data_IF_119445359318
#
_entry.id   IF_119445359318
#
_cell.length_a   1.000
_cell.length_b   1.000
_cell.length_c   1.000
_cell.angle_alpha   90.00
_cell.angle_beta   90.00
_cell.angle_gamma   90.00
#
_symmetry.space_group_name_H-M   'P 1'
#
loop_
_entity.id
_entity.type
_entity.pdbx_description
1 polymer ?
#
# COMPACT_ATOMS: atom_id res chain seq x y z
N UNK A 1 2.69 28.99 -6.72
CA UNK A 1 3.15 29.29 -8.28
C UNK A 1 4.70 28.75 -8.69
N UNK A 2 4.41 28.30 -10.19
CA UNK A 2 5.66 27.43 -10.66
C UNK A 2 6.23 28.13 -11.22
N UNK A 3 7.59 28.40 -11.46
CA UNK A 3 8.31 28.69 -12.61
C UNK A 3 9.14 27.27 -13.25
N UNK A 4 8.28 27.48 -14.63
CA UNK A 4 9.02 26.66 -15.66
C UNK A 4 10.37 27.05 -16.26
N UNK A 5 12.05 26.43 -15.76
CA UNK A 5 12.50 27.39 -16.19
C UNK A 5 13.18 27.05 -17.70
N UNK A 6 14.19 27.47 -18.27
CA UNK A 6 14.52 27.23 -19.93
C UNK A 6 15.20 26.05 -19.55
N UNK A 7 15.18 25.36 -20.74
CA UNK A 7 16.05 23.69 -21.17
C UNK A 7 17.24 24.33 -20.79
N UNK A 8 18.12 23.44 -19.79
CA UNK A 8 19.15 23.68 -19.36
C UNK A 8 19.76 24.83 -18.71
N UNK A 9 19.58 25.49 -18.23
CA UNK A 9 19.70 26.31 -17.22
C UNK A 9 20.73 25.68 -15.95
N UNK A 10 22.03 26.46 -15.87
CA UNK A 10 22.70 25.38 -15.04
C UNK A 10 22.45 25.79 -13.31
N UNK A 11 22.90 25.01 -12.44
CA UNK A 11 22.66 24.74 -11.31
C UNK A 11 22.65 26.10 -10.31
N UNK A 12 23.87 26.68 -10.64
CA UNK A 12 24.32 28.13 -9.94
C UNK A 12 23.45 29.09 -10.51
N UNK A 13 22.56 29.82 -11.58
CA UNK A 13 21.84 29.88 -12.02
C UNK A 13 20.52 29.63 -11.47
N UNK A 14 20.37 28.68 -11.21
CA UNK A 14 18.85 27.88 -10.51
C UNK A 14 18.94 28.37 -9.11
N UNK A 15 19.91 28.23 -8.20
CA UNK A 15 20.50 28.58 -6.81
C UNK A 15 20.21 30.14 -6.66
N UNK A 16 21.02 30.96 -7.24
CA UNK A 16 20.94 32.38 -7.59
C UNK A 16 19.51 32.81 -7.31
N UNK A 17 18.70 32.29 -8.37
CA UNK A 17 17.12 32.71 -9.04
C UNK A 17 16.58 32.95 -7.35
N UNK A 18 16.91 31.51 -6.94
CA UNK A 18 16.13 30.73 -6.04
C UNK A 18 16.47 32.11 -4.77
N UNK A 19 17.38 32.08 -4.06
CA UNK A 19 18.21 32.89 -3.21
C UNK A 19 17.45 34.82 -3.07
N UNK A 20 17.27 35.06 -4.28
CA UNK A 20 17.09 36.35 -4.87
C UNK A 20 15.24 36.24 -5.11
N UNK A 21 14.99 35.03 -4.77
CA UNK A 21 13.36 35.32 -4.92
C UNK A 21 12.64 35.12 -3.42
N UNK A 22 13.39 34.71 -2.70
CA UNK A 22 13.58 34.73 -1.39
C UNK A 22 13.75 35.58 -0.61
N UNK A 23 14.50 36.32 -1.04
CA UNK A 23 15.00 37.63 -0.56
C UNK A 23 14.02 38.51 -0.88
N UNK A 24 13.72 39.00 -2.15
CA UNK A 24 12.57 39.70 -2.40
C UNK A 24 11.19 39.80 -1.75
N UNK A 25 10.90 38.34 -2.05
CA UNK A 25 9.34 37.99 -2.12
C UNK A 25 8.69 37.57 -0.28
N UNK A 26 10.28 36.93 0.20
CA UNK A 26 9.99 36.64 2.05
C UNK A 26 9.00 35.31 1.57
N UNK A 27 9.54 34.34 0.96
CA UNK A 27 8.74 32.95 0.16
C UNK A 27 9.92 31.95 0.55
N UNK A 28 9.66 30.70 0.34
CA UNK A 28 10.29 29.74 0.57
C UNK A 28 9.99 29.20 -1.19
N UNK A 29 11.62 29.07 -1.96
CA UNK A 29 12.02 27.90 -3.24
C UNK A 29 11.61 26.56 -3.12
N UNK A 30 11.37 25.83 -3.78
CA UNK A 30 11.98 24.78 -4.05
C UNK A 30 12.59 24.30 -5.25
N UNK A 31 13.33 23.95 -5.81
CA UNK A 31 13.86 23.74 -6.89
C UNK A 31 13.24 22.11 -7.36
N UNK A 32 12.96 21.88 -8.46
CA UNK A 32 13.32 20.45 -8.66
C UNK A 32 13.80 20.43 -10.03
N UNK A 33 14.73 19.59 -10.23
CA UNK A 33 15.43 19.24 -11.40
C UNK A 33 14.94 17.86 -11.86
N UNK A 34 13.84 17.95 -13.10
CA UNK A 34 13.87 17.02 -13.78
C UNK A 34 15.14 16.67 -14.89
N UNK A 35 14.05 15.31 -15.59
CA UNK A 35 15.40 14.84 -17.05
C UNK A 35 15.37 15.74 -17.99
N UNK A 36 14.20 16.24 -18.23
CA UNK A 36 14.14 17.45 -19.23
C UNK A 36 13.97 18.87 -19.17
N UNK A 37 13.35 18.92 -17.87
CA UNK A 37 12.84 20.99 -17.21
C UNK A 37 13.54 20.67 -15.43
N UNK A 38 14.10 21.90 -15.58
CA UNK A 38 14.19 22.38 -13.97
C UNK A 38 12.59 22.99 -13.88
N UNK A 39 12.33 23.06 -12.60
CA UNK A 39 10.86 23.95 -11.89
C UNK A 39 11.09 24.73 -10.75
N UNK A 40 11.16 25.68 -10.32
CA UNK A 40 10.96 25.96 -8.94
C UNK A 40 9.82 26.69 -8.41
N UNK A 41 9.21 25.45 -7.36
CA UNK A 41 8.08 26.02 -6.71
C UNK A 41 8.38 26.90 -5.93
N UNK A 42 7.68 27.87 -5.72
CA UNK A 42 7.57 29.09 -4.85
C UNK A 42 6.48 28.72 -3.72
N UNK A 43 7.03 28.63 -2.45
CA UNK A 43 5.82 28.39 -1.23
C UNK A 43 5.89 29.38 -0.52
N UNK A 44 4.79 29.43 0.42
CA UNK A 44 4.10 30.32 1.40
C UNK A 44 2.47 31.26 0.04
N UNK A 45 2.93 32.61 0.54
CA UNK A 45 1.65 33.69 0.51
C UNK A 45 2.34 34.06 -1.16
N UNK A 46 1.92 34.04 -2.16
CA UNK A 46 2.51 33.71 -3.86
C UNK A 46 1.71 34.81 -4.29
N UNK A 47 0.54 35.39 -3.38
CA UNK A 47 -0.15 37.02 -3.92
C UNK A 47 1.02 37.96 -4.12
N UNK A 48 1.87 38.26 -3.16
CA UNK A 48 3.13 39.16 -2.76
C UNK A 48 3.86 39.00 -4.26
N UNK A 49 3.90 37.80 -5.16
CA UNK A 49 4.37 37.99 -6.22
C UNK A 49 3.87 38.04 -7.53
N UNK A 50 4.57 39.28 -8.08
CA UNK A 50 3.56 39.64 -9.10
C UNK A 50 4.39 38.24 -10.42
N UNK A 51 3.25 37.89 -11.56
CA UNK A 51 3.51 37.13 -12.68
C UNK A 51 4.31 37.96 -13.43
N UNK A 52 3.86 39.14 -13.55
CA UNK A 52 4.56 39.57 -15.19
C UNK A 52 6.23 39.60 -14.34
N UNK A 53 6.41 40.31 -12.90
CA UNK A 53 7.83 39.81 -13.05
C UNK A 53 8.88 39.24 -12.66
N UNK A 54 8.13 37.57 -12.17
CA UNK A 54 9.10 36.23 -12.16
C UNK A 54 9.01 36.14 -13.78
N UNK A 55 8.06 36.12 -14.48
CA UNK A 55 7.81 35.53 -16.04
C UNK A 55 8.97 36.58 -16.92
N UNK A 56 9.38 37.54 -16.70
CA UNK A 56 10.63 38.18 -17.73
C UNK A 56 11.80 38.08 -17.19
N UNK A 57 11.92 36.76 -15.86
CA UNK A 57 13.35 36.72 -15.83
C UNK A 57 14.00 35.54 -16.71
N UNK A 58 15.55 36.25 -16.97
CA UNK A 58 16.36 35.47 -18.23
C UNK A 58 16.05 33.78 -18.16
N UNK A 59 16.24 33.35 -16.61
CA UNK A 59 15.73 31.70 -16.56
C UNK A 59 14.77 31.07 -16.79
N UNK A 60 13.35 32.30 -16.98
CA UNK A 60 12.17 31.50 -16.73
C UNK A 60 11.40 31.27 -18.36
N UNK A 61 11.03 29.99 -18.53
CA UNK A 61 10.70 29.75 -19.93
C UNK A 61 8.95 30.33 -19.63
N UNK A 62 8.30 30.44 -18.40
CA UNK A 62 6.99 30.59 -18.50
C UNK A 62 6.66 30.32 -16.88
N UNK A 63 5.59 30.62 -16.11
CA UNK A 63 5.30 30.77 -14.80
C UNK A 63 3.79 29.86 -15.17
N UNK A 64 3.80 29.03 -13.88
CA UNK A 64 2.47 27.90 -13.60
C UNK A 64 1.64 28.66 -12.71
N UNK A 65 0.44 29.10 -12.41
CA UNK A 65 -0.28 29.15 -11.48
C UNK A 65 -1.02 27.61 -10.67
N UNK A 66 -0.68 27.22 -9.74
CA UNK A 66 -1.03 25.82 -9.71
C UNK A 66 -2.37 26.18 -8.43
N UNK A 67 -3.43 25.75 -8.89
CA UNK A 67 -5.00 26.48 -8.31
C UNK A 67 -5.15 25.50 -7.31
N UNK A 68 -5.03 23.81 -7.78
CA UNK A 68 -4.96 23.00 -6.52
C UNK A 68 -4.21 23.06 -4.81
N UNK A 69 -5.17 22.46 -4.00
CA UNK A 69 -4.35 23.37 -2.95
C UNK A 69 -3.29 22.08 -1.97
N UNK A 70 -3.03 20.95 -2.69
CA UNK A 70 -1.87 20.44 -2.86
C UNK A 70 -0.68 20.54 -3.79
N UNK A 71 0.24 20.90 -3.64
CA UNK A 71 1.49 21.59 -3.80
C UNK A 71 2.76 20.80 -4.14
N UNK A 72 3.09 19.88 -3.00
CA UNK A 72 4.25 18.70 -2.95
C UNK A 72 3.66 17.76 -3.71
N UNK A 73 2.49 17.18 -3.88
CA UNK A 73 1.84 16.09 -4.11
C UNK A 73 1.13 16.83 -5.77
N UNK A 74 1.44 17.47 -6.17
CA UNK A 74 0.80 17.86 -7.64
C UNK A 74 2.21 17.67 -8.72
N UNK A 75 2.12 16.98 -9.72
CA UNK A 75 2.73 16.69 -10.86
C UNK A 75 2.96 17.96 -11.78
N UNK A 76 2.39 19.04 -11.37
CA UNK A 76 2.72 20.01 -12.07
C UNK A 76 4.28 21.03 -11.15
N UNK A 77 4.33 20.33 -10.28
CA UNK A 77 4.75 20.70 -9.00
C UNK A 77 6.40 20.08 -9.38
N UNK A 78 6.43 18.46 -9.48
CA UNK A 78 7.22 17.24 -9.49
C UNK A 78 6.91 16.78 -11.05
N UNK A 79 7.01 17.43 -11.79
CA UNK A 79 6.93 16.38 -13.38
C UNK A 79 7.41 14.91 -13.65
N UNK A 80 8.50 14.26 -13.11
CA UNK A 80 9.02 13.35 -13.01
C UNK A 80 8.18 12.28 -12.25
N UNK A 81 7.95 10.81 -12.77
CA UNK A 81 7.46 9.92 -11.67
C UNK A 81 8.29 9.99 -10.72
N UNK A 82 7.42 10.05 -9.81
CA UNK A 82 8.60 9.43 -8.06
C UNK A 82 8.72 7.93 -7.63
N UNK A 83 9.91 7.08 -7.81
CA UNK A 83 10.34 6.21 -7.24
C UNK A 83 10.42 5.64 -5.97
N UNK A 84 9.98 5.03 -5.39
CA UNK A 84 9.77 4.89 -3.59
C UNK A 84 10.73 3.67 -3.63
N UNK A 85 11.45 3.06 -2.72
CA UNK A 85 12.43 2.32 -2.34
C UNK A 85 12.34 1.55 -0.94
N UNK A 86 11.91 -0.14 -0.92
CA UNK A 86 11.26 -0.36 -0.25
C UNK A 86 12.22 -1.68 0.17
N UNK A 87 13.35 -1.60 0.70
CA UNK A 87 14.98 -2.55 0.77
C UNK A 87 15.14 -3.13 -0.45
N UNK A 88 15.56 -2.37 -1.17
CA UNK A 88 15.36 -2.48 -2.78
C UNK A 88 14.56 -2.89 -3.84
N UNK A 89 12.70 -2.68 -3.25
CA UNK A 89 12.10 -2.92 -4.39
C UNK A 89 12.01 -1.76 -4.67
N UNK A 90 11.52 -1.28 -5.84
CA UNK A 90 11.15 0.10 -6.57
C UNK A 90 9.80 0.00 -6.81
N UNK A 91 9.21 1.31 -6.20
CA UNK A 91 7.69 1.37 -6.37
C UNK A 91 7.54 2.56 -7.56
N UNK A 92 6.80 2.37 -8.32
CA UNK A 92 6.86 3.50 -9.36
C UNK A 92 7.36 3.50 -10.61
N UNK A 93 8.52 3.04 -10.62
CA UNK A 93 9.07 2.67 -12.04
C UNK A 93 8.23 1.73 -12.88
N UNK A 94 9.41 1.24 -14.09
CA UNK A 94 8.57 0.11 -15.04
C UNK A 94 8.05 -1.12 -14.71
N UNK A 95 8.11 -1.54 -13.33
CA UNK A 95 7.39 -2.42 -13.02
C UNK A 95 5.97 -2.61 -12.28
N UNK A 96 5.39 -3.26 -11.91
CA UNK A 96 4.25 -3.28 -11.18
C UNK A 96 4.68 -4.38 -9.80
N UNK A 97 4.39 -3.90 -8.96
CA UNK A 97 4.85 -4.28 -7.40
C UNK A 97 4.04 -5.05 -7.16
N UNK A 98 3.74 -6.64 -6.64
CA UNK A 98 2.49 -7.63 -5.64
C UNK A 98 3.10 -7.55 -4.40
N UNK A 99 2.45 -7.33 -3.08
CA UNK A 99 2.53 -7.22 -2.27
C UNK A 99 1.36 -7.69 -1.72
N UNK A 100 2.02 -8.96 -0.88
CA UNK A 100 0.75 -9.63 -0.47
C UNK A 100 1.13 -10.47 0.55
N UNK A 101 0.29 -11.28 1.94
CA UNK A 101 0.46 -11.68 2.86
C UNK A 101 -1.13 -11.73 3.74
N UNK A 102 -1.43 -12.34 4.91
CA UNK A 102 -2.24 -12.38 5.60
C UNK A 102 -2.95 -10.76 6.43
N UNK A 103 -4.58 -10.81 6.22
CA UNK A 103 -5.14 -9.83 6.49
C UNK A 103 -4.66 -9.71 8.15
N UNK A 104 -4.22 -10.78 9.05
CA UNK A 104 -3.64 -10.06 10.26
C UNK A 104 -2.66 -11.38 10.31
N UNK A 105 -1.87 -10.67 11.61
CA UNK A 105 -0.62 -11.88 11.70
C UNK A 105 -1.05 -12.64 13.07
N UNK A 106 -1.67 -14.18 12.61
CA UNK A 106 -2.40 -14.66 14.07
C UNK A 106 -1.66 -15.48 14.60
N UNK A 107 -0.12 -16.10 14.21
CA UNK A 107 0.89 -16.72 14.45
C UNK A 107 2.02 -16.78 14.10
N UNK A 108 2.80 -17.10 14.94
CA UNK A 108 4.40 -16.77 14.09
C UNK A 108 4.71 -17.77 12.93
N UNK A 109 4.18 -19.09 13.21
CA UNK A 109 4.66 -20.38 11.89
C UNK A 109 3.28 -19.71 10.90
N UNK A 110 2.45 -19.18 11.28
CA UNK A 110 1.38 -19.55 10.13
C UNK A 110 2.40 -18.44 9.34
N UNK A 111 2.24 -16.58 9.63
CA UNK A 111 3.05 -16.02 8.79
C UNK A 111 4.18 -15.89 7.77
N UNK A 112 4.82 -16.98 8.71
CA UNK A 112 6.39 -17.69 7.56
C UNK A 112 6.05 -18.17 7.05
N UNK A 113 4.98 -19.32 6.94
CA UNK A 113 4.81 -20.13 5.93
C UNK A 113 3.73 -19.53 4.80
N UNK A 114 2.97 -18.35 5.09
CA UNK A 114 2.45 -17.48 4.05
C UNK A 114 3.61 -16.94 3.07
N UNK A 115 4.22 -16.34 4.26
CA UNK A 115 5.50 -15.31 3.20
C UNK A 115 6.09 -15.99 2.53
N UNK A 116 6.12 -17.69 2.93
CA UNK A 116 7.38 -18.24 1.82
C UNK A 116 6.54 -18.78 0.55
N UNK A 117 5.01 -18.62 0.79
CA UNK A 117 4.05 -19.06 -0.16
C UNK A 117 4.03 -17.99 -1.18
N UNK A 118 3.38 -16.98 -0.50
CA UNK A 118 3.56 -16.00 -1.26
C UNK A 118 4.53 -15.33 -2.32
N UNK A 119 6.64 -15.30 -1.41
CA UNK A 119 7.26 -15.46 -1.94
C UNK A 119 7.26 -16.20 -3.37
N UNK A 120 7.00 -17.73 -3.28
CA UNK A 120 6.94 -18.72 -4.05
C UNK A 120 6.46 -18.39 -5.17
N UNK A 121 5.41 -17.79 -5.16
CA UNK A 121 4.20 -17.29 -6.01
C UNK A 121 4.95 -16.12 -6.45
N UNK A 122 5.45 -14.61 -6.52
CA UNK A 122 6.04 -14.23 -6.76
C UNK A 122 6.15 -12.73 -6.08
N UNK A 123 5.30 -12.36 -5.23
CA UNK A 123 5.01 -11.26 -4.51
C UNK A 123 6.68 -11.23 -4.28
N UNK A 124 6.43 -9.40 -4.45
CA UNK A 124 7.98 -8.71 -4.07
C UNK A 124 8.30 -8.20 -2.36
N UNK A 125 6.95 -8.15 -1.80
CA UNK A 125 6.65 -7.60 -0.43
C UNK A 125 5.99 -8.82 0.51
N UNK A 126 5.86 -8.76 1.48
CA UNK A 126 4.88 -9.09 2.61
C UNK A 126 3.93 -8.16 2.98
N UNK A 127 2.42 -8.62 2.86
CA UNK A 127 1.87 -7.42 3.88
C UNK A 127 1.38 -8.17 5.44
N UNK A 128 1.25 -7.56 6.51
CA UNK A 128 0.66 -8.28 7.34
C UNK A 128 -0.04 -7.18 8.24
N UNK A 129 -1.51 -7.28 9.20
CA UNK A 129 -1.69 -6.63 10.07
C UNK A 129 -1.40 -6.88 11.73
N UNK A 130 -0.76 -6.55 12.51
CA UNK A 130 -0.22 -6.68 13.67
C UNK A 130 -1.30 -6.04 14.59
N UNK A 131 -1.37 -4.52 14.71
CA UNK A 131 -2.47 -3.96 14.46
C UNK A 131 -4.00 -3.98 13.78
N UNK A 132 -4.98 -3.90 14.40
CA UNK A 132 -6.13 -4.19 13.80
C UNK A 132 -7.17 -2.95 14.01
N UNK A 133 -7.51 -2.05 13.36
CA UNK A 133 -8.66 -1.18 13.74
C UNK A 133 -10.11 -2.10 13.45
N UNK A 134 -11.03 -2.32 14.41
CA UNK A 134 -11.83 -3.26 14.57
C UNK A 134 -13.25 -2.09 14.64
N UNK A 135 -14.24 -2.39 13.59
CA UNK A 135 -15.54 -1.95 14.64
C UNK A 135 -16.03 -1.89 16.13
N UNK A 136 -15.98 -3.61 15.80
CA UNK A 136 -16.12 -4.06 17.24
C UNK A 136 -14.93 -4.12 18.23
N UNK A 137 -15.25 -3.79 19.25
CA UNK A 137 -14.27 -4.49 20.68
C UNK A 137 -14.27 -5.98 21.07
N UNK A 138 -15.05 -6.08 20.77
CA UNK A 138 -14.79 -7.85 21.31
C UNK A 138 -14.27 -8.48 20.06
N UNK A 139 -14.09 -8.07 18.36
CA UNK A 139 -13.30 -8.72 17.74
C UNK A 139 -11.69 -8.78 18.11
N UNK A 140 -11.34 -9.44 17.03
CA UNK A 140 -9.79 -9.80 16.88
C UNK A 140 -9.01 -8.61 16.84
N UNK A 141 -8.34 -7.92 17.79
CA UNK A 141 -7.45 -6.74 17.60
C UNK A 141 -5.76 -6.72 17.22
N UNK A 142 -5.55 -7.73 16.61
CA UNK A 142 -4.03 -8.31 16.00
C UNK A 142 -3.62 -8.76 17.56
N UNK A 143 -1.96 -9.06 17.36
CA UNK A 143 -0.95 -9.73 18.41
C UNK A 143 -0.21 -8.22 18.90
N UNK A 144 -0.48 -7.19 18.20
CA UNK A 144 0.38 -5.87 18.55
C UNK A 144 2.42 -6.12 18.35
N UNK A 145 2.96 -5.58 19.26
CA UNK A 145 4.27 -5.86 19.41
C UNK A 145 4.80 -7.29 18.76
N UNK A 146 3.96 -8.10 19.54
CA UNK A 146 4.86 -9.88 19.13
C UNK A 146 3.99 -10.12 17.68
N UNK A 147 3.04 -9.10 17.01
CA UNK A 147 2.92 -9.68 15.36
C UNK A 147 4.17 -8.97 14.63
N UNK A 148 4.24 -7.23 14.95
CA UNK A 148 5.75 -7.09 14.41
C UNK A 148 7.31 -7.99 14.00
N UNK A 149 7.28 -8.38 15.43
CA UNK A 149 8.10 -9.25 15.98
C UNK A 149 8.02 -10.20 15.19
N UNK A 150 6.70 -11.28 14.88
CA UNK A 150 6.88 -12.38 14.12
C UNK A 150 6.80 -12.11 12.45
N UNK A 151 5.98 -10.66 12.07
CA UNK A 151 6.48 -9.96 10.42
C UNK A 151 7.81 -9.83 10.25
N UNK A 152 8.38 -9.33 11.42
CA UNK A 152 10.10 -9.55 11.34
C UNK A 152 11.08 -10.95 11.06
N UNK A 153 10.55 -11.96 11.78
CA UNK A 153 11.10 -13.31 11.46
C UNK A 153 10.49 -13.79 9.87
N UNK A 154 9.66 -13.47 9.28
CA UNK A 154 8.88 -14.03 8.03
C UNK A 154 9.77 -13.37 7.09
N UNK A 155 10.00 -11.68 7.59
CA UNK A 155 11.00 -10.82 6.53
C UNK A 155 12.64 -11.67 6.90
N UNK A 156 12.99 -11.86 7.91
CA UNK A 156 14.48 -12.57 7.71
C UNK A 156 14.81 -14.08 7.26
N UNK A 157 13.01 -14.57 7.09
CA UNK A 157 13.42 -16.07 6.91
C UNK A 157 13.05 -16.08 5.64
N UNK A 158 12.42 -14.78 4.64
CA UNK A 158 11.91 -14.82 3.47
C UNK A 158 12.94 -13.66 2.29
N UNK A 159 13.37 -12.92 2.87
CA UNK A 159 13.63 -11.76 2.67
C UNK A 159 12.78 -10.81 1.92
N UNK A 160 11.50 -10.96 2.17
CA UNK A 160 10.28 -9.76 1.62
C UNK A 160 10.35 -8.92 2.63
N UNK A 161 10.25 -7.45 2.04
CA UNK A 161 9.71 -6.43 2.63
C UNK A 161 8.81 -6.30 3.24
N UNK A 162 8.47 -5.81 4.81
CA UNK A 162 7.59 -6.07 5.57
C UNK A 162 6.61 -4.72 5.10
N UNK A 163 5.04 -4.62 4.98
CA UNK A 163 4.36 -3.44 5.21
C UNK A 163 3.38 -3.95 6.05
N UNK A 164 3.07 -3.21 6.92
CA UNK A 164 2.23 -3.40 8.10
C UNK A 164 1.50 -1.58 8.47
N UNK A 165 0.33 -1.94 8.99
CA UNK A 165 -0.82 -0.55 9.41
C UNK A 165 -0.10 -0.41 10.70
N UNK A 166 -0.06 1.27 10.94
CA UNK A 166 0.06 1.78 12.40
C UNK A 166 -1.48 2.45 12.27
N UNK A 167 -1.46 2.33 13.55
CA UNK A 167 -3.17 2.51 13.99
C UNK A 167 -2.98 3.84 15.02
N UNK A 168 -1.33 3.73 15.44
CA UNK A 168 -1.74 5.38 16.56
C UNK A 168 -0.03 5.79 16.78
N UNK A 169 0.01 6.88 16.56
CA UNK A 169 1.59 7.91 16.60
C UNK A 169 2.58 7.47 17.42
N UNK A 170 1.60 6.96 19.07
CA UNK A 170 2.71 6.33 19.75
C UNK A 170 3.33 5.23 19.73
N UNK A 171 3.40 4.51 18.31
CA UNK A 171 3.80 3.14 17.56
C UNK A 171 4.86 3.49 17.12
N UNK A 172 5.54 4.27 17.08
CA UNK A 172 6.03 5.22 15.79
C UNK A 172 7.81 4.13 16.34
N UNK A 173 8.06 4.20 17.05
CA UNK A 173 9.05 3.29 17.61
C UNK A 173 9.49 2.28 17.40
N UNK A 174 8.02 1.44 17.36
CA UNK A 174 7.99 0.00 17.07
C UNK A 174 8.20 0.05 15.43
N UNK A 175 7.43 0.37 14.38
CA UNK A 175 7.33 0.77 13.14
C UNK A 175 8.76 1.08 12.72
N UNK A 176 9.70 1.43 13.44
CA UNK A 176 10.91 2.30 12.53
C UNK A 176 12.20 0.41 13.17
N UNK A 177 11.60 -0.20 14.18
CA UNK A 177 12.67 -1.40 14.04
C UNK A 177 12.26 -2.46 13.60
N UNK A 178 10.92 -2.56 13.40
CA UNK A 178 9.98 -3.74 12.83
C UNK A 178 9.98 -4.26 10.91
N UNK A 179 8.68 -2.60 10.69
CA UNK A 179 8.76 -2.69 9.54
C UNK A 179 9.69 -2.14 8.57
N UNK A 180 9.41 -2.13 7.74
CA UNK A 180 10.23 -1.21 6.13
C UNK A 180 9.34 -0.41 5.52
N UNK A 181 8.07 -0.53 5.49
CA UNK A 181 6.78 0.08 4.64
C UNK A 181 5.50 0.80 5.98
N UNK A 182 4.96 1.76 6.44
CA UNK A 182 3.87 2.00 7.02
C UNK A 182 2.85 1.95 6.65
N UNK A 183 1.89 1.20 6.70
CA UNK A 183 0.40 1.54 6.16
C UNK A 183 -0.19 2.19 7.05
N UNK A 184 -0.76 3.14 6.25
CA UNK A 184 -1.93 4.08 6.82
C UNK A 184 -3.34 3.80 6.29
N UNK A 185 -4.05 3.05 7.00
CA UNK A 185 -5.03 2.63 6.99
C UNK A 185 -6.30 3.35 6.49
N UNK A 186 -7.38 2.74 6.00
CA UNK A 186 -8.18 3.90 5.05
C UNK A 186 -9.30 4.57 6.27
N UNK A 187 -9.60 4.23 7.33
CA UNK A 187 -9.76 4.37 8.66
C UNK A 187 -9.14 6.17 9.29
N UNK A 188 -7.88 5.56 8.83
CA UNK A 188 -6.49 7.03 9.30
C UNK A 188 -6.20 7.85 8.24
N UNK A 189 -6.65 8.10 6.96
CA UNK A 189 -6.49 8.56 6.08
C UNK A 189 -6.55 10.09 5.97
N UNK A 190 -7.31 10.61 7.28
CA UNK A 190 -7.60 11.84 7.64
C UNK A 190 -6.66 11.83 9.22
N UNK A 191 -6.14 11.27 9.80
CA UNK A 191 -5.87 11.47 11.02
C UNK A 191 -4.36 12.26 10.95
N UNK A 192 -4.68 13.30 10.74
CA UNK A 192 -3.60 14.11 10.52
C UNK A 192 -2.82 14.31 11.73
N UNK A 193 -3.01 14.24 12.21
CA UNK A 193 -1.67 13.53 13.71
C UNK A 193 -0.96 12.60 13.66
N UNK A 194 -1.44 11.41 12.98
CA UNK A 194 -0.69 10.34 12.53
C UNK A 194 0.25 10.69 11.22
N UNK A 195 -0.54 11.32 10.33
CA UNK A 195 -0.20 11.86 9.16
C UNK A 195 1.40 12.47 9.35
N UNK A 196 1.21 13.70 10.31
CA UNK A 196 1.97 14.64 10.31
C UNK A 196 3.61 13.13 11.03
N UNK A 197 3.25 12.58 12.13
CA UNK A 197 4.49 11.76 12.68
C UNK A 197 4.82 10.65 11.73
N UNK A 198 4.10 10.40 10.72
CA UNK A 198 4.46 9.27 9.70
C UNK A 198 5.51 10.32 8.84
N UNK A 199 5.33 10.87 8.53
CA UNK A 199 5.73 12.24 7.46
C UNK A 199 7.01 12.70 7.91
N UNK A 200 7.23 12.60 9.70
CA UNK A 200 8.70 12.70 10.12
C UNK A 200 9.67 11.39 10.15
N UNK A 201 8.82 10.03 9.95
CA UNK A 201 10.07 9.18 9.93
C UNK A 201 10.43 9.08 8.37
N UNK A 202 11.37 8.24 8.44
CA UNK A 202 12.13 8.16 7.29
C UNK A 202 11.42 6.71 6.50
N UNK A 203 10.64 5.78 6.97
CA UNK A 203 10.07 4.97 6.87
C UNK A 203 9.00 4.84 5.17
N UNK A 204 8.86 4.61 4.35
CA UNK A 204 8.48 4.76 3.01
C UNK A 204 6.81 4.54 3.58
N UNK A 205 5.88 5.11 3.35
CA UNK A 205 4.53 4.94 3.38
C UNK A 205 3.75 5.04 2.27
N UNK A 206 2.53 3.69 2.83
CA UNK A 206 1.48 2.92 1.68
C UNK A 206 0.21 3.91 2.72
N UNK A 207 -0.37 4.85 1.74
CA UNK A 207 -1.57 5.68 1.93
C UNK A 207 -2.85 5.24 1.64
N UNK A 208 -3.67 4.50 2.36
CA UNK A 208 -5.01 3.66 1.58
C UNK A 208 -5.90 5.06 1.62
N UNK A 209 -6.64 5.11 0.60
CA UNK A 209 -7.94 5.59 0.27
C UNK A 209 -9.40 5.62 1.31
N UNK A 210 -9.56 6.59 1.61
CA UNK A 210 -10.39 6.90 2.86
C UNK A 210 -12.18 6.22 2.03
N UNK A 211 -12.53 5.70 2.51
CA UNK A 211 -14.29 5.08 2.05
C UNK A 211 -15.42 5.57 1.68
N UNK A 212 -15.03 7.05 1.96
CA UNK A 212 -15.90 8.54 0.99
C UNK A 212 -15.48 9.55 0.83
N UNK A 213 -13.54 9.32 0.65
CA UNK A 213 -13.08 10.22 0.23
C UNK A 213 -12.84 10.81 -0.86
N UNK A 214 -12.58 12.05 -1.40
CA UNK A 214 -12.29 12.63 -3.14
C UNK A 214 -10.90 12.27 -3.28
N UNK A 215 -10.53 11.99 -4.72
CA UNK A 215 -9.11 12.08 -4.80
C UNK A 215 -8.30 13.52 -4.65
N UNK A 216 -8.98 14.46 -4.29
CA UNK A 216 -8.67 15.38 -4.06
C UNK A 216 -7.79 15.43 -2.27
N UNK A 217 -8.89 15.04 -1.94
CA UNK A 217 -8.95 14.46 0.24
C UNK A 217 -7.74 13.62 -0.13
N UNK A 218 -7.51 12.32 -0.78
CA UNK A 218 -6.73 11.34 -0.91
C UNK A 218 -4.91 12.45 -1.00
N UNK A 219 -5.03 13.13 -1.75
CA UNK A 219 -4.10 14.10 -2.09
C UNK A 219 -3.18 14.95 -1.65
N UNK A 220 -4.25 15.58 -0.57
CA UNK A 220 -4.63 16.43 0.50
C UNK A 220 -3.51 15.87 1.51
N UNK A 221 -4.27 14.85 1.86
CA UNK A 221 -3.64 13.74 2.97
C UNK A 221 -2.31 13.22 2.56
N UNK A 222 -1.99 13.05 1.34
CA UNK A 222 -0.38 12.76 1.00
C UNK A 222 0.44 14.35 1.05
N UNK A 223 -0.17 15.35 0.66
CA UNK A 223 0.36 16.27 0.93
C UNK A 223 1.05 16.71 2.81
N UNK A 224 0.44 16.16 3.81
CA UNK A 224 0.66 15.89 4.85
C UNK A 224 1.94 15.57 5.71
N UNK A 225 1.97 14.44 4.53
CA UNK A 225 2.83 13.38 5.02
C UNK A 225 4.59 14.11 3.90
N UNK A 226 4.38 14.36 2.47
CA UNK A 226 5.03 15.66 2.36
C UNK A 226 5.64 16.73 2.67
N UNK A 227 4.73 17.39 3.64
CA UNK A 227 4.92 18.79 4.22
C UNK A 227 5.77 18.09 5.17
N UNK A 228 6.10 17.35 6.46
CA UNK A 228 6.62 16.97 7.20
C UNK A 228 8.24 16.24 7.04
N UNK A 229 8.33 16.06 5.06
CA UNK A 229 9.63 16.36 4.79
C UNK A 229 9.88 14.47 4.78
N UNK A 230 8.80 13.78 4.42
CA UNK A 230 9.19 12.33 4.01
C UNK A 230 8.61 12.42 2.57
N UNK A 231 9.25 12.25 1.82
CA UNK A 231 8.87 11.92 -0.01
C UNK A 231 8.59 10.78 -0.50
N UNK A 232 8.76 9.81 0.59
CA UNK A 232 8.40 7.93 0.16
C UNK A 232 7.12 7.85 0.15
N UNK A 233 6.05 8.36 -0.38
CA UNK A 233 4.85 7.71 -0.29
C UNK A 233 3.81 7.59 -1.53
N UNK A 234 3.51 6.41 -1.25
CA UNK A 234 2.66 5.64 -2.63
C UNK A 234 1.16 5.85 -2.08
N UNK A 235 0.01 5.73 -2.79
CA UNK A 235 -1.03 5.84 -2.92
C UNK A 235 -1.61 5.05 -3.24
N UNK A 236 -2.99 4.34 -2.43
CA UNK A 236 -3.42 3.11 -2.50
C UNK A 236 -4.95 2.63 -2.54
N UNK A 237 -5.55 2.91 -3.82
CA UNK A 237 -7.10 2.86 -4.40
C UNK A 237 -6.94 1.51 -3.63
N UNK A 238 -8.32 1.27 -2.61
CA UNK A 238 -9.16 0.28 -1.92
C UNK A 238 -10.52 0.13 -1.97
N UNK A 239 -11.54 0.59 -3.09
CA UNK A 239 -12.78 0.74 -3.36
C UNK A 239 -12.99 1.85 -2.08
N UNK A 240 -14.09 2.22 -2.62
CA UNK A 240 -15.23 3.38 -1.87
C UNK A 240 -16.48 2.94 -1.73
N UNK A 241 -16.88 3.86 -0.67
CA UNK A 241 -18.40 3.26 -0.38
C UNK A 241 -19.75 3.84 -1.21
N UNK A 242 -20.16 3.57 -2.28
CA UNK A 242 -21.51 4.04 -3.17
C UNK A 242 -22.41 3.14 -2.78
N UNK A 243 -24.02 3.47 -3.70
CA UNK A 243 -24.95 2.84 -3.16
C UNK A 243 -24.70 1.43 -3.36
N UNK A 244 -24.41 0.87 -4.30
CA UNK A 244 -23.93 -0.48 -4.61
C UNK A 244 -23.46 -1.12 -3.38
N UNK A 245 -24.03 -2.28 -2.73
CA UNK A 245 -24.26 -3.16 -1.54
C UNK A 245 -23.43 -4.61 -2.21
N UNK A 246 -23.36 -5.39 -3.62
CA UNK A 246 -23.10 -6.00 -3.96
C UNK A 246 -21.69 -7.14 -4.05
N UNK A 247 -20.47 -5.95 -3.74
CA UNK A 247 -19.19 -5.88 -3.11
C UNK A 247 -19.07 -5.13 -1.75
N UNK A 248 -17.92 -5.27 -0.88
CA UNK A 248 -17.54 -4.72 0.46
C UNK A 248 -17.47 -3.33 0.05
N UNK A 249 -17.15 -2.41 -1.06
CA UNK A 249 -16.64 -1.27 -1.63
C UNK A 249 -16.70 -1.67 -3.39
N UNK A 250 -16.96 -0.13 -3.36
CA UNK A 250 -16.92 -0.29 -5.23
C UNK A 250 -15.71 0.00 -5.74
N UNK A 251 -14.61 -0.76 -6.65
CA UNK A 251 -13.65 -0.60 -6.45
C UNK A 251 -13.38 0.77 -7.67
N UNK A 252 -12.37 1.81 -7.60
CA UNK A 252 -12.67 2.90 -8.55
C UNK A 252 -11.26 2.62 -9.32
N UNK A 253 -11.22 2.00 -10.15
CA UNK A 253 -10.21 1.54 -10.65
C UNK A 253 -10.15 3.05 -12.19
N UNK A 254 -10.92 3.77 -12.43
CA UNK A 254 -11.12 5.04 -12.91
C UNK A 254 -10.17 6.08 -12.24
N UNK A 255 -10.07 6.15 -10.99
CA UNK A 255 -8.78 6.69 -10.08
C UNK A 255 -7.61 6.50 -10.32
N UNK A 256 -6.90 5.52 -10.87
CA UNK A 256 -5.79 4.93 -11.44
C UNK A 256 -5.05 6.42 -12.34
N UNK A 257 -6.04 6.56 -13.70
CA UNK A 257 -5.35 7.44 -14.88
C UNK A 257 -5.72 8.86 -14.43
N UNK A 258 -6.38 9.24 -13.71
CA UNK A 258 -7.02 10.85 -12.85
C UNK A 258 -5.41 10.64 -11.52
N UNK A 259 -5.33 9.86 -11.05
CA UNK A 259 -4.13 10.28 -10.02
C UNK A 259 -2.47 10.27 -11.06
N UNK A 260 -2.27 9.16 -11.79
CA UNK A 260 -1.12 9.99 -12.73
C UNK A 260 -1.13 10.99 -13.22
N UNK A 261 -2.30 11.73 -13.69
CA UNK A 261 -1.97 12.83 -14.75
C UNK A 261 -2.01 13.75 -12.71
N UNK A 262 -2.80 13.66 -12.13
CA UNK A 262 -2.56 14.85 -11.00
C UNK A 262 -1.45 14.50 -10.28
N UNK A 263 -0.85 13.45 -9.93
CA UNK A 263 0.26 13.51 -9.18
C UNK A 263 1.65 12.21 -9.75
N UNK A 264 2.52 12.78 -9.27
CA UNK A 264 4.19 11.90 -9.23
C UNK A 264 3.97 10.83 -8.24
N UNK A 265 3.29 10.85 -7.69
CA UNK A 265 3.42 9.62 -6.45
C UNK A 265 2.82 8.36 -7.18
N UNK A 266 3.43 6.91 -6.59
CA UNK A 266 3.01 5.71 -7.10
C UNK A 266 2.00 5.03 -6.83
N UNK A 267 1.31 4.17 -7.17
CA UNK A 267 -0.63 3.73 -7.28
C UNK A 267 -0.44 2.17 -7.10
N UNK A 268 -0.68 2.06 -5.85
CA UNK A 268 -1.29 1.07 -5.42
C UNK A 268 -2.83 0.73 -5.25
N UNK A 269 -3.32 -0.88 -6.30
CA UNK A 269 -4.84 -1.03 -5.82
C UNK A 269 -4.56 -2.42 -4.63
N UNK A 270 -5.32 -2.49 -3.66
CA UNK A 270 -6.23 -3.32 -3.06
C UNK A 270 -7.40 -3.60 -3.63
N UNK A 271 -7.84 -5.05 -4.37
CA UNK A 271 -8.75 -5.23 -4.88
C UNK A 271 -9.33 -6.53 -3.59
N UNK A 272 -8.92 -6.60 -2.40
CA UNK A 272 -9.25 -7.97 -1.87
C UNK A 272 -10.03 -7.07 -0.79
N UNK A 273 -9.97 -5.90 -0.11
CA UNK A 273 -10.20 -5.28 0.52
C UNK A 273 -11.77 -3.84 0.18
N UNK A 274 -11.83 -3.96 -1.62
CA UNK A 274 -12.54 -3.14 -2.49
C UNK A 274 -13.82 -4.57 -2.59
N UNK A 275 -13.35 -5.87 -3.25
CA UNK A 275 -14.32 -6.99 -3.08
C UNK A 275 -15.06 -7.38 -2.10
N UNK A 276 -14.14 -7.69 -1.11
CA UNK A 276 -14.74 -8.41 0.27
C UNK A 276 -15.09 -9.54 -0.05
N UNK A 277 -15.08 -10.40 -1.15
CA UNK A 277 -14.70 -11.89 -1.63
C UNK A 277 -13.64 -12.17 -2.47
N UNK A 278 -13.31 -13.17 -2.17
CA UNK A 278 -12.33 -13.89 -2.57
C UNK A 278 -12.31 -14.49 -4.45
N UNK A 279 -13.55 -14.75 -4.92
CA UNK A 279 -13.99 -14.63 -6.52
C UNK A 279 -13.74 -13.42 -6.93
N UNK A 280 -13.59 -12.27 -6.51
CA UNK A 280 -14.07 -11.14 -7.56
C UNK A 280 -12.47 -10.47 -7.64
N UNK A 281 -11.54 -11.11 -6.22
CA UNK A 281 -9.99 -10.37 -6.31
C UNK A 281 -9.18 -10.74 -7.28
N UNK A 282 -9.41 -11.63 -7.65
CA UNK A 282 -8.19 -12.01 -9.28
C UNK A 282 -9.25 -10.68 -10.46
N UNK A 283 -10.36 -11.17 -10.94
CA UNK A 283 -10.63 -10.12 -12.26
C UNK A 283 -10.23 -8.21 -11.69
N UNK A 284 -10.04 -7.77 -10.61
CA UNK A 284 -10.17 -6.84 -10.39
C UNK A 284 -8.66 -6.59 -10.10
N UNK A 285 -7.86 -7.55 -9.59
CA UNK A 285 -6.20 -7.01 -9.82
C UNK A 285 -6.22 -6.95 -11.03
N UNK A 286 -5.92 -8.25 -12.25
CA UNK A 286 -6.23 -7.91 -13.71
C UNK A 286 -6.55 -6.62 -14.17
N UNK A 287 -7.65 -6.24 -13.78
CA UNK A 287 -8.20 -4.90 -14.61
C UNK A 287 -7.01 -3.70 -13.55
N UNK A 288 -6.97 -3.87 -12.42
CA UNK A 288 -5.86 -3.11 -11.63
C UNK A 288 -4.70 -2.96 -12.89
N UNK A 289 -3.87 -3.82 -12.94
CA UNK A 289 -2.97 -3.80 -13.98
C UNK A 289 -3.08 -3.56 -14.69
N UNK A 290 -4.58 -3.53 -15.76
CA UNK A 290 -4.44 -3.20 -17.02
C UNK A 290 -4.53 -1.22 -17.13
N UNK A 291 -5.16 -1.07 -16.16
CA UNK A 291 -5.56 0.45 -16.50
C UNK A 291 -3.75 1.32 -15.96
N UNK A 292 -3.08 0.74 -15.19
CA UNK A 292 -1.76 0.78 -15.17
C UNK A 292 -1.45 1.34 -13.68
N UNK A 293 -1.80 0.50 -12.88
CA UNK A 293 -1.26 0.65 -11.36
C UNK A 293 -0.10 0.26 -10.99
N UNK A 294 1.02 0.79 -10.28
CA UNK A 294 2.32 0.64 -9.90
C UNK A 294 2.19 -0.54 -8.87
N UNK A 295 1.50 -1.28 -8.54
CA UNK A 295 1.26 -2.33 -7.62
C UNK A 295 -0.16 -3.04 -7.27
N UNK A 296 -0.14 -3.93 -6.44
CA UNK A 296 -1.09 -4.77 -5.93
C UNK A 296 -0.64 -5.05 -4.68
N UNK A 297 -2.17 -4.76 -3.67
CA UNK A 297 -1.69 -5.09 -2.14
C UNK A 297 -3.07 -6.41 -2.41
N UNK A 298 -2.45 -7.89 -2.05
CA UNK A 298 -3.23 -8.72 -1.81
C UNK A 298 -3.79 -9.95 -0.58
N UNK A 299 -4.88 -9.97 -0.29
CA UNK A 299 -4.96 -10.93 1.00
C UNK A 299 -4.44 -12.32 0.71
N UNK A 300 -3.83 -13.04 1.39
CA UNK A 300 -3.20 -14.33 1.24
C UNK A 300 -3.56 -15.27 2.84
N UNK A 301 -4.23 -16.05 2.83
CA UNK A 301 -4.12 -17.17 3.78
C UNK A 301 -4.36 -18.53 3.31
N UNK A 302 -3.23 -19.24 4.51
CA UNK A 302 -3.18 -20.69 3.70
C UNK A 302 -4.25 -21.57 4.23
N UNK A 303 -5.60 -20.83 5.02
CA UNK A 303 -7.10 -21.53 5.72
C UNK A 303 -7.85 -20.13 5.80
N UNK A 304 -8.33 -19.88 4.46
CA UNK A 304 -9.47 -18.50 4.85
C UNK A 304 -10.27 -18.24 5.83
N UNK A 305 -11.04 -19.76 5.56
CA UNK A 305 -12.01 -20.31 6.62
C UNK A 305 -11.78 -20.53 8.24
N UNK A 306 -10.78 -20.30 8.69
CA UNK A 306 -10.03 -20.30 9.94
C UNK A 306 -9.43 -18.85 10.34
N UNK A 307 -9.50 -17.64 9.39
CA UNK A 307 -8.99 -16.77 9.33
C UNK A 307 -9.70 -15.82 10.27
N UNK A 308 -9.04 -15.17 11.14
CA UNK A 308 -9.38 -14.45 12.79
C UNK A 308 -9.81 -12.68 12.20
N UNK A 309 -9.35 -12.46 10.87
CA UNK A 309 -10.07 -11.49 9.86
C UNK A 309 -9.97 -11.54 8.81
N UNK A 310 -11.24 -10.65 8.29
CA UNK A 310 -11.14 -10.70 6.95
C UNK A 310 -11.48 -11.95 6.14
N UNK A 311 -11.91 -12.98 6.60
CA UNK A 311 -11.63 -14.63 5.74
C UNK A 311 -12.13 -14.70 4.54
N UNK A 312 -13.33 -14.09 4.27
CA UNK A 312 -13.73 -14.18 3.27
C UNK A 312 -13.32 -13.38 1.68
N UNK A 313 -12.81 -12.78 1.84
CA UNK A 313 -11.78 -12.15 0.75
C UNK A 313 -10.16 -12.36 0.38
N UNK A 314 -9.72 -13.25 1.29
CA UNK A 314 -8.29 -13.81 1.59
C UNK A 314 -8.53 -14.97 0.15
N UNK A 315 -7.34 -14.80 -0.63
CA UNK A 315 -6.88 -16.19 -1.23
C UNK A 315 -6.02 -17.21 -0.70
N UNK A 316 -6.65 -18.49 -1.60
CA UNK A 316 -5.64 -19.78 -1.05
C UNK A 316 -4.18 -19.20 -1.78
N UNK A 317 -2.94 -19.71 -1.46
CA UNK A 317 -1.78 -19.70 -2.15
C UNK A 317 -1.63 -19.93 -3.61
N UNK A 318 -2.53 -21.19 -3.64
CA UNK A 318 -2.59 -21.85 -5.37
C UNK A 318 -3.28 -20.49 -5.77
N UNK A 319 -4.64 -19.88 -5.67
CA UNK A 319 -5.30 -19.20 -6.27
C UNK A 319 -4.22 -17.47 -6.22
N UNK A 320 -3.61 -17.26 -5.47
CA UNK A 320 -2.57 -16.45 -5.75
C UNK A 320 -1.96 -16.71 -6.43
N UNK A 321 -1.05 -17.58 -6.30
CA UNK A 321 0.04 -17.76 -7.97
C UNK A 321 -0.64 -17.73 -9.10
N UNK A 322 -1.72 -18.14 -9.35
CA UNK A 322 -2.27 -18.45 -10.66
C UNK A 322 -2.81 -16.65 -11.09
N UNK A 323 -3.23 -16.04 -9.84
CA UNK A 323 -3.62 -14.53 -9.80
C UNK A 323 -2.55 -13.97 -10.94
N UNK A 324 -0.99 -14.13 -10.13
CA UNK A 324 0.28 -13.45 -10.50
C UNK A 324 1.00 -14.07 -11.65
N UNK A 325 0.66 -15.44 -11.69
CA UNK A 325 0.66 -15.89 -13.05
C UNK A 325 -0.10 -15.03 -14.69
N UNK A 326 -1.42 -15.04 -14.36
CA UNK A 326 -1.93 -13.87 -15.34
C UNK A 326 -1.73 -12.16 -15.18
N UNK A 327 -1.55 -12.06 -14.18
CA UNK A 327 -0.85 -10.21 -14.23
C UNK A 327 0.10 -10.40 -14.90
N UNK A 328 0.77 -10.80 -15.26
CA UNK A 328 2.32 -11.33 -15.36
C UNK A 328 2.12 -10.89 -17.22
N UNK A 329 1.25 -11.52 -17.51
CA UNK A 329 0.83 -11.53 -19.49
C UNK A 329 -0.21 -10.12 -19.30
N UNK A 330 -1.02 -9.34 -18.51
CA UNK A 330 -1.33 -8.47 -18.55
C UNK A 330 -0.48 -7.61 -18.57
N UNK A 331 0.70 -7.45 -17.51
CA UNK A 331 1.80 -6.11 -17.37
C UNK A 331 2.56 -6.21 -18.74
N UNK A 332 2.40 -7.12 -19.24
CA UNK A 332 3.70 -7.23 -20.68
C UNK A 332 2.74 -6.94 -21.66
N UNK A 333 1.66 -7.27 -22.13
CA UNK A 333 0.76 -6.56 -23.11
C UNK A 333 0.69 -4.90 -23.13
N UNK A 334 0.82 -4.56 -21.69
CA UNK A 334 1.11 -2.64 -21.37
C UNK A 334 2.13 -2.39 -21.99
N UNK A 335 3.46 -3.34 -21.97
CA UNK A 335 4.65 -2.65 -21.85
C UNK A 335 5.50 -2.14 -20.77
N UNK A 336 4.66 -3.71 -19.46
CA UNK A 336 5.49 -3.54 -18.62
C UNK A 336 5.65 -4.98 -17.68
N UNK A 337 6.29 -4.99 -16.52
CA UNK A 337 6.80 -5.74 -15.66
C UNK A 337 5.92 -6.33 -14.44
N UNK A 338 6.38 -7.57 -14.09
CA UNK A 338 5.82 -7.67 -12.57
C UNK A 338 7.15 -7.60 -11.91
N UNK A 339 7.52 -6.81 -10.46
CA UNK A 339 8.78 -7.52 -10.16
C UNK A 339 8.68 -8.68 -9.47
N UNK A 340 10.31 -8.98 -9.29
CA UNK A 340 10.02 -10.26 -8.59
C UNK A 340 11.14 -10.04 -7.24
N UNK A 341 10.48 -10.86 -6.53
CA UNK A 341 11.15 -10.95 -5.44
C UNK A 341 12.54 -11.48 -5.22
N UNK A 342 13.39 -10.41 -4.42
CA UNK A 342 14.59 -10.23 -4.38
C UNK A 342 15.52 -11.64 -4.16
N UNK A 343 16.38 -12.08 -4.45
CA UNK A 343 17.28 -12.70 -4.31
C UNK A 343 17.53 -13.06 -3.00
N UNK A 344 17.50 -14.41 -2.47
CA UNK A 344 17.74 -14.40 -1.08
C UNK A 344 18.96 -14.71 -1.04
N UNK A 345 19.98 -13.71 -0.67
CA UNK A 345 20.81 -13.77 0.14
C UNK A 345 21.12 -15.20 1.39
N UNK A 346 21.07 -16.50 0.78
CA UNK A 346 21.60 -17.81 1.41
C UNK A 346 22.47 -17.12 2.47
N UNK A 347 23.49 -16.98 2.78
CA UNK A 347 24.60 -16.44 3.63
C UNK A 347 24.01 -15.98 5.15
N UNK A 348 23.03 -15.59 4.92
CA UNK A 348 22.28 -14.27 5.80
C UNK A 348 20.94 -15.43 6.31
N UNK A 349 20.85 -16.30 6.22
CA UNK A 349 19.76 -17.48 7.03
C UNK A 349 20.36 -17.94 8.56
N UNK A 350 19.44 -17.89 9.20
CA UNK A 350 19.61 -18.55 10.63
C UNK A 350 20.02 -20.10 9.94
N UNK A 351 21.12 -20.58 10.57
CA UNK A 351 21.55 -21.71 10.00
C UNK A 351 20.32 -22.56 11.12
N UNK A 352 19.50 -23.96 10.43
CA UNK A 352 18.74 -24.38 11.07
C UNK A 352 19.02 -25.17 12.74
N UNK A 353 18.56 -24.69 14.07
CA UNK A 353 19.04 -24.63 15.18
C UNK A 353 19.85 -24.02 16.12
N UNK A 354 19.25 -22.35 15.88
CA UNK A 354 19.69 -21.41 16.45
C UNK A 354 18.55 -20.97 16.84
N UNK A 355 17.59 -21.18 17.35
CA UNK A 355 16.77 -20.29 17.98
C UNK A 355 17.04 -19.56 19.65
N UNK A 356 17.53 -18.66 19.57
CA UNK A 356 17.25 -18.40 21.15
C UNK A 356 16.45 -18.23 22.26
N UNK A 357 16.31 -18.74 23.26
CA UNK A 357 15.20 -18.74 24.36
C UNK A 357 14.17 -17.54 24.48
N UNK A 358 13.34 -17.52 24.66
CA UNK A 358 12.32 -16.05 24.59
C UNK A 358 12.39 -14.93 25.39
N UNK A 359 12.74 -13.54 25.62
CA UNK A 359 13.04 -12.82 25.86
C UNK A 359 12.34 -12.38 26.95
N UNK A 360 12.48 -12.19 28.40
CA UNK A 360 11.09 -11.71 29.18
C UNK A 360 11.00 -10.34 29.20
N UNK A 361 9.65 -10.39 28.86
CA UNK A 361 8.43 -9.14 29.03
C UNK A 361 8.77 -8.63 30.34
N UNK A 362 9.37 -7.21 30.22
CA UNK A 362 8.78 -6.84 31.86
C UNK A 362 7.46 -6.50 31.74
N UNK A 363 6.86 -7.30 32.83
CA UNK A 363 5.35 -7.22 33.78
C UNK A 363 5.25 -6.12 34.26
N UNK A 364 4.63 -5.47 33.39
CA UNK A 364 3.47 -4.21 34.49
C UNK A 364 2.59 -5.27 35.42
N UNK A 365 2.85 -5.44 36.38
CA UNK A 365 2.08 -5.93 37.46
C UNK A 365 0.50 -5.39 37.67
N UNK A 366 -0.34 -5.84 37.08
CA UNK A 366 -2.19 -5.87 37.16
C UNK A 366 -2.31 -7.39 37.51
N UNK A 367 -3.03 -7.32 38.80
CA UNK A 367 -3.31 -9.19 38.85
C UNK A 367 -5.06 -9.09 38.65
N UNK A 368 -4.97 -10.47 37.96
CA UNK A 368 -6.01 -11.10 38.00
C UNK A 368 -6.02 -12.43 38.26
N UNK A 369 -6.71 -13.05 38.77
CA UNK A 369 -6.57 -15.02 38.95
C UNK A 369 -7.12 -15.19 37.57
N UNK A 370 -6.70 -16.39 37.62
CA UNK A 370 -7.33 -17.98 37.04
C UNK A 370 -8.48 -18.32 36.01
N UNK A 371 -7.89 -19.41 35.22
CA UNK A 371 -8.61 -19.87 34.30
C UNK A 371 -8.10 -20.74 33.51
N UNK A 372 -7.45 -21.96 33.73
CA UNK A 372 -7.03 -22.59 32.88
C UNK A 372 -7.58 -23.38 31.49
N UNK A 373 -7.12 -23.32 30.79
CA UNK A 373 -8.11 -23.37 29.64
C UNK A 373 -7.14 -24.55 28.65
N UNK A 374 -7.08 -25.67 28.49
CA UNK A 374 -6.93 -27.01 27.92
C UNK A 374 -6.48 -26.55 26.43
N UNK A 375 -5.32 -26.95 25.28
CA UNK A 375 -5.48 -26.72 24.57
C UNK A 375 -6.07 -27.60 23.36
N UNK A 376 -6.69 -26.75 22.29
CA UNK A 376 -7.29 -28.23 21.26
C UNK A 376 -6.47 -28.12 20.21
N UNK A 377 -6.89 -29.50 19.57
CA UNK A 377 -5.93 -30.37 18.76
C UNK A 377 -5.96 -29.85 17.21
N UNK A 378 -5.18 -29.50 16.80
CA UNK A 378 -4.82 -28.54 15.60
C UNK A 378 -5.36 -29.55 14.22
N UNK A 379 -6.31 -29.15 13.90
CA UNK A 379 -6.87 -29.75 12.27
C UNK A 379 -6.17 -29.34 11.30
N UNK A 380 -5.42 -30.54 10.47
CA UNK A 380 -4.54 -29.52 9.40
C UNK A 380 -5.82 -29.29 8.22
N UNK A 381 -5.97 -28.08 7.17
CA UNK A 381 -6.39 -28.16 6.13
C UNK A 381 -5.63 -28.81 5.04
N UNK A 382 -5.97 -30.11 4.69
CA UNK A 382 -5.83 -30.64 3.79
C UNK A 382 -6.83 -30.38 2.09
N UNK A 383 -5.89 -29.41 1.54
CA UNK A 383 -6.56 -29.44 0.17
C UNK A 383 -6.66 -30.87 -0.88
N UNK A 384 -7.75 -30.29 -1.51
CA UNK A 384 -8.50 -32.15 -2.41
C UNK A 384 -7.19 -32.92 -2.96
N UNK A 385 -6.43 -33.79 -2.74
CA UNK A 385 -6.01 -34.51 -4.01
C UNK A 385 -6.86 -35.58 -5.23
N UNK A 386 -6.94 -34.55 -6.30
CA UNK A 386 -7.65 -35.26 -7.10
C UNK A 386 -7.27 -36.72 -7.74
N UNK A 387 -8.10 -37.49 -7.07
CA UNK A 387 -8.43 -38.93 -7.33
C UNK A 387 -9.16 -38.96 -8.64
N UNK A 388 -8.61 -39.39 -9.73
CA UNK A 388 -9.04 -39.94 -11.19
C UNK A 388 -9.45 -41.28 -11.02
N UNK A 389 -10.65 -41.56 -10.42
CA UNK A 389 -10.79 -43.03 -11.51
C UNK A 389 -12.44 -42.93 -11.50
N UNK A 390 -13.05 -43.31 -12.80
CA UNK A 390 -14.47 -43.29 -13.25
C UNK A 390 -15.59 -44.23 -13.02
N UNK A 391 -16.24 -43.76 -12.75
CA UNK A 391 -17.65 -44.68 -13.13
C UNK A 391 -18.99 -44.20 -13.34
N UNK A 392 -19.61 -43.87 -14.07
CA UNK A 392 -21.48 -44.37 -13.83
C UNK A 392 -22.43 -43.90 -12.57
N UNK A 393 -22.69 -42.96 -13.05
CA UNK A 393 -24.42 -43.02 -13.21
C UNK A 393 -25.10 -41.54 -13.34
N UNK A 394 -25.56 -41.18 -14.39
CA UNK A 394 -26.87 -39.90 -14.24
C UNK A 394 -27.69 -39.89 -12.91
N UNK A 395 -27.99 -38.62 -12.77
CA UNK A 395 -29.19 -38.45 -11.84
C UNK A 395 -29.50 -36.79 -12.08
N UNK A 396 -30.43 -36.63 -13.03
CA UNK A 396 -30.76 -35.26 -13.18
C UNK A 396 -31.58 -35.20 -12.16
N UNK A 397 -31.55 -33.64 -11.37
CA UNK A 397 -32.67 -33.14 -10.52
C UNK A 397 -32.89 -32.01 -11.53
N UNK A 398 -34.01 -32.21 -11.76
CA UNK A 398 -34.88 -30.53 -12.60
C UNK A 398 -35.20 -30.07 -11.27
N UNK A 399 -34.80 -28.54 -11.33
CA UNK A 399 -35.55 -27.86 -10.16
C UNK A 399 -36.22 -26.62 -10.74
N UNK A 400 -37.93 -27.00 -11.03
CA UNK A 400 -38.72 -25.98 -11.23
C UNK A 400 -38.80 -25.08 -10.84
N UNK A 401 -38.89 -23.45 -11.67
CA UNK A 401 -39.44 -22.43 -11.28
C UNK A 401 -40.55 -21.91 -10.62
N UNK A 402 -40.43 -21.13 -9.36
CA UNK A 402 -42.06 -20.92 -9.02
C UNK A 402 -41.61 -19.49 -9.63
N UNK A 403 -42.41 -18.83 -10.23
CA UNK A 403 -43.00 -17.65 -10.11
C UNK A 403 -43.89 -17.16 -9.33
N UNK A 404 -43.72 -15.84 -8.49
CA UNK A 404 -44.53 -15.46 -7.73
C UNK A 404 -44.65 -14.08 -8.35
N UNK A 405 -45.57 -13.59 -9.42
CA UNK A 405 -46.15 -11.62 -9.34
C UNK A 405 -47.14 -11.71 -7.88
N UNK A 406 -47.21 -10.36 -8.03
CA UNK A 406 -48.58 -9.67 -7.15
C UNK A 406 -47.35 -8.32 -6.48
N UNK A 407 -47.58 -6.87 -7.35
CA UNK A 407 -48.03 -5.98 -7.18
C UNK A 407 -48.10 -5.75 -5.84
N UNK A 408 -47.91 -3.98 -6.02
CA UNK A 408 -48.08 -2.42 -5.89
C UNK A 408 -46.41 -1.55 -5.46
#
# INVERSE_FOLDING_TARGET
>A
MILVLKQGTPRDKVDALCEALEARYRIQTNPIYGSEQTVVGLVGDTSRVPEHDVANLDEVDRVVKVQEPYKRANRKFHPDDTVVKVRGVAIGGPRVVVCAGPCSVESRDGVVRIAAAVKDAGAAMLRGGAFKPRTSPYAFQGLKAEGLHYLKEARDATGLPVVTEITNPAQMDLFEEYADMIQVGARNMQNFELLKEVGRSRLPVLLKRGFSNSIQELLMSAEYILSEGNPNVVLCERGIRTFETATRNTLDLSAIPVLKERTHLPVFVDPSHAAGVAAYVEPLALAAVAVGADGLEIEVHDCPKKALSDGPQQLLPAQFASLVGKARGIAQAIGRELSRPAATDLRNMPRRGSFRKPIRLLETRSGAKGGRSRPRPHILCRGPVGDTTASGNEKIFVFQSAVLQGVV
#
